data_IF_140377518482
#
_entry.id   IF_140377518482
#
_cell.length_a   1.000
_cell.length_b   1.000
_cell.length_c   1.000
_cell.angle_alpha   90.00
_cell.angle_beta   90.00
_cell.angle_gamma   90.00
#
_symmetry.space_group_name_H-M   'P 1'
#
loop_
_entity.id
_entity.type
_entity.pdbx_description
1 polymer ?
#
# COMPACT_ATOMS: atom_id res chain seq x y z
N UNK A 1 33.38 21.19 -40.34
CA UNK A 1 32.45 19.79 -40.65
C UNK A 1 32.33 19.07 -39.17
N UNK A 2 32.24 20.18 -37.74
CA UNK A 2 32.19 19.57 -36.74
C UNK A 2 31.34 20.33 -35.79
N UNK A 3 30.50 20.94 -36.32
CA UNK A 3 29.55 21.93 -35.45
C UNK A 3 28.06 22.18 -35.86
N UNK A 4 27.29 20.99 -36.41
CA UNK A 4 26.28 20.91 -36.41
C UNK A 4 25.96 19.73 -35.80
N UNK A 5 26.52 18.56 -34.52
CA UNK A 5 25.51 17.81 -33.88
C UNK A 5 25.38 18.19 -32.56
N UNK A 6 25.15 19.59 -31.83
CA UNK A 6 24.93 19.86 -30.50
C UNK A 6 23.63 20.54 -30.54
N UNK A 7 22.61 20.77 -31.51
CA UNK A 7 21.39 21.52 -31.59
C UNK A 7 20.37 20.16 -31.81
N UNK A 8 20.01 19.35 -31.91
CA UNK A 8 19.11 18.18 -31.96
C UNK A 8 18.55 17.46 -30.99
N UNK A 9 18.49 18.22 -29.54
CA UNK A 9 18.59 17.72 -28.46
C UNK A 9 17.27 18.67 -27.48
N UNK A 10 16.00 19.30 -28.18
CA UNK A 10 15.15 19.78 -27.40
C UNK A 10 13.86 19.62 -27.81
N UNK A 11 13.22 19.05 -28.41
CA UNK A 11 12.17 19.04 -29.22
C UNK A 11 11.19 17.81 -29.14
N UNK A 12 10.92 17.54 -27.85
CA UNK A 12 10.04 16.49 -27.14
C UNK A 12 8.69 16.86 -26.08
N UNK A 13 7.94 18.20 -26.72
CA UNK A 13 7.26 19.05 -26.38
C UNK A 13 5.94 18.29 -26.66
N UNK A 14 5.24 17.33 -26.04
CA UNK A 14 4.12 16.32 -27.01
C UNK A 14 3.44 17.62 -26.37
N UNK A 15 2.82 18.55 -27.48
CA UNK A 15 1.72 19.13 -27.54
C UNK A 15 0.90 18.48 -28.31
N UNK A 16 0.28 17.29 -27.33
CA UNK A 16 -1.44 16.90 -27.95
C UNK A 16 -2.20 17.98 -28.52
N UNK A 17 -2.02 18.69 -29.80
CA UNK A 17 -3.31 19.16 -30.41
C UNK A 17 -4.25 18.63 -30.93
N UNK A 18 -5.51 18.87 -30.01
CA UNK A 18 -6.61 18.13 -31.03
C UNK A 18 -6.74 19.42 -31.49
N UNK A 19 -7.92 18.55 -32.48
CA UNK A 19 -8.04 19.73 -33.95
C UNK A 19 -8.72 21.18 -33.96
N UNK A 20 -9.45 20.84 -32.84
CA UNK A 20 -10.58 21.65 -32.12
C UNK A 20 -10.55 22.55 -31.00
N UNK A 21 -9.94 23.75 -31.04
CA UNK A 21 -9.60 25.06 -29.94
C UNK A 21 -10.86 25.19 -29.01
N UNK A 22 -11.43 23.83 -28.81
CA UNK A 22 -12.86 24.44 -27.50
C UNK A 22 -12.62 23.49 -26.15
N UNK A 23 -12.42 24.25 -24.97
CA UNK A 23 -12.57 23.67 -24.21
C UNK A 23 -12.31 22.42 -23.64
N UNK A 24 -11.20 22.01 -23.39
CA UNK A 24 -10.38 20.75 -22.86
C UNK A 24 -11.58 20.73 -21.72
N UNK A 25 -12.86 19.86 -21.62
CA UNK A 25 -13.99 20.38 -21.10
C UNK A 25 -13.32 19.51 -19.69
N UNK A 26 -13.81 20.83 -18.27
CA UNK A 26 -13.60 20.93 -17.20
C UNK A 26 -14.39 19.71 -16.47
N UNK A 27 -14.84 18.97 -16.96
CA UNK A 27 -15.92 17.61 -16.29
C UNK A 27 -15.11 16.67 -16.58
N UNK A 28 -14.11 16.46 -17.59
CA UNK A 28 -12.64 15.39 -17.99
C UNK A 28 -11.89 15.58 -16.77
N UNK A 29 -11.37 16.77 -17.27
CA UNK A 29 -10.27 17.10 -15.91
C UNK A 29 -10.62 16.87 -14.69
N UNK A 30 -12.13 17.08 -14.20
CA UNK A 30 -12.30 16.52 -13.02
C UNK A 30 -12.58 15.08 -12.83
N UNK A 31 -13.06 14.41 -13.83
CA UNK A 31 -12.90 12.89 -13.47
C UNK A 31 -11.77 12.35 -13.67
N UNK A 32 -10.62 12.87 -14.29
CA UNK A 32 -9.24 12.30 -14.02
C UNK A 32 -8.66 12.74 -12.83
N UNK A 33 -8.96 13.68 -11.97
CA UNK A 33 -8.40 13.59 -10.75
C UNK A 33 -9.06 13.19 -9.36
N UNK A 34 -10.17 13.02 -9.84
CA UNK A 34 -10.99 11.93 -9.30
C UNK A 34 -10.91 10.22 -9.22
N UNK A 35 -10.51 9.99 -10.37
CA UNK A 35 -9.89 8.63 -10.76
C UNK A 35 -8.70 8.76 -10.15
N UNK A 36 -7.66 9.70 -9.98
CA UNK A 36 -6.33 9.32 -9.17
C UNK A 36 -6.90 9.32 -7.68
N UNK A 37 -7.65 10.26 -7.52
CA UNK A 37 -7.80 10.54 -5.62
C UNK A 37 -8.24 9.28 -5.37
N UNK A 38 -9.10 8.69 -6.30
CA UNK A 38 -9.97 7.70 -5.61
C UNK A 38 -8.80 6.05 -5.39
N UNK A 39 -7.71 5.77 -6.31
CA UNK A 39 -6.92 4.74 -6.17
C UNK A 39 -5.90 5.75 -5.15
N UNK A 40 -5.37 6.59 -5.45
CA UNK A 40 -4.60 7.24 -3.87
C UNK A 40 -4.96 7.03 -3.01
N UNK A 41 -6.31 7.17 -2.66
CA UNK A 41 -7.17 7.03 -0.84
C UNK A 41 -7.25 5.25 -0.90
N UNK A 42 -7.01 4.35 -1.82
CA UNK A 42 -7.04 3.14 -1.80
C UNK A 42 -5.46 2.57 -1.56
N UNK A 43 -4.64 3.25 -1.51
CA UNK A 43 -3.28 2.99 -1.60
C UNK A 43 -2.64 3.24 -0.34
N UNK A 44 -3.60 4.84 -0.19
CA UNK A 44 -3.36 5.31 1.92
C UNK A 44 -4.15 4.32 2.64
N UNK A 45 -5.14 3.79 2.01
CA UNK A 45 -5.74 3.26 3.15
C UNK A 45 -5.00 1.59 3.39
N UNK A 46 -4.40 1.07 2.62
CA UNK A 46 -2.96 -0.02 2.40
C UNK A 46 -2.06 0.48 3.41
N UNK A 47 -1.86 1.95 3.26
CA UNK A 47 -0.89 1.95 3.87
C UNK A 47 -1.13 2.32 5.48
N UNK A 48 -2.08 3.10 5.53
CA UNK A 48 -2.52 3.08 7.41
C UNK A 48 -2.64 1.44 7.57
N UNK A 49 -3.29 0.53 6.90
CA UNK A 49 -3.15 -0.94 7.61
C UNK A 49 -1.79 -1.48 7.90
N UNK A 50 -0.52 -1.24 6.79
CA UNK A 50 0.54 -1.44 6.91
C UNK A 50 1.32 -0.95 8.32
N UNK A 51 1.05 0.62 8.88
CA UNK A 51 1.33 1.03 10.11
C UNK A 51 0.76 0.73 11.23
N UNK A 52 -0.42 0.43 11.28
CA UNK A 52 -1.17 -0.69 12.40
C UNK A 52 -0.07 -1.32 12.91
N UNK A 53 0.48 -2.84 12.62
CA UNK A 53 1.41 -4.00 12.94
C UNK A 53 2.41 -3.29 13.97
N UNK A 54 2.83 -1.46 12.95
CA UNK A 54 3.84 -1.53 13.68
C UNK A 54 4.08 -0.96 15.01
N UNK A 55 2.73 -0.05 15.42
CA UNK A 55 2.65 0.51 16.74
C UNK A 55 1.85 -0.47 17.29
N UNK A 56 1.66 -1.92 17.28
CA UNK A 56 0.91 -2.42 18.22
C UNK A 56 1.47 -3.09 19.34
N UNK A 57 3.01 -3.16 19.09
CA UNK A 57 3.63 -3.91 19.90
C UNK A 57 4.13 -2.86 21.30
N UNK A 58 3.31 -1.43 20.91
CA UNK A 58 3.59 -0.65 21.83
C UNK A 58 2.00 -0.66 23.13
N UNK A 59 0.97 -1.33 22.25
CA UNK A 59 -0.47 -1.45 23.14
C UNK A 59 -0.05 -3.03 24.16
N UNK A 60 0.42 -3.94 23.00
CA UNK A 60 0.48 -5.59 23.31
C UNK A 60 1.22 -5.59 24.20
N UNK A 61 2.46 -5.17 24.76
CA UNK A 61 3.51 -5.49 25.84
C UNK A 61 3.36 -5.22 26.83
N UNK A 62 2.50 -3.98 27.56
CA UNK A 62 2.51 -3.85 28.46
C UNK A 62 1.09 -4.48 29.10
N UNK A 63 -0.05 -4.66 28.28
CA UNK A 63 -0.99 -5.74 28.89
C UNK A 63 -0.58 -6.83 28.80
N UNK A 64 0.56 -7.21 28.17
CA UNK A 64 0.87 -8.89 28.45
C UNK A 64 1.23 -8.83 29.63
N UNK A 65 2.23 -7.94 29.99
CA UNK A 65 2.72 -8.16 31.49
C UNK A 65 2.04 -7.79 32.52
N UNK A 66 1.18 -6.94 32.67
CA UNK A 66 0.20 -6.55 33.88
C UNK A 66 -1.15 -8.02 33.26
N UNK A 67 -0.86 -8.44 32.58
CA UNK A 67 -2.31 -10.03 33.06
C UNK A 67 -1.56 -10.91 33.76
N UNK A 68 -2.64 -11.24 34.76
CA UNK A 68 -2.13 -12.67 35.48
C UNK A 68 -2.61 -13.61 34.64
N UNK A 69 -2.88 -13.52 33.59
CA UNK A 69 -3.24 -14.73 32.75
C UNK A 69 -2.08 -15.72 32.23
N UNK A 70 -2.25 -17.18 31.61
CA UNK A 70 -1.11 -17.90 31.27
C UNK A 70 -0.52 -17.28 30.24
N UNK A 71 -0.63 -16.38 29.86
CA UNK A 71 0.37 -15.81 28.71
C UNK A 71 1.58 -14.47 29.29
N UNK A 72 1.53 -14.61 30.16
CA UNK A 72 2.88 -13.33 30.96
C UNK A 72 4.12 -13.29 30.02
N UNK A 73 4.98 -12.46 29.51
CA UNK A 73 5.99 -12.32 28.74
C UNK A 73 6.86 -11.50 29.69
N UNK A 74 8.12 -12.86 29.65
CA UNK A 74 9.72 -12.11 29.73
C UNK A 74 10.03 -10.91 29.24
N UNK A 75 10.76 -10.04 29.36
CA UNK A 75 11.56 -8.97 28.54
C UNK A 75 11.99 -9.31 26.95
N UNK A 76 13.07 -10.52 27.72
CA UNK A 76 13.35 -10.90 25.97
C UNK A 76 11.91 -11.36 24.73
N UNK A 77 10.83 -12.02 25.77
CA UNK A 77 10.30 -12.71 24.63
C UNK A 77 8.97 -11.55 24.07
N UNK A 78 9.13 -10.63 25.01
CA UNK A 78 8.39 -9.05 24.31
C UNK A 78 9.34 -8.33 23.37
N UNK A 79 10.39 -8.61 23.32
CA UNK A 79 11.82 -7.78 22.39
C UNK A 79 11.33 -8.69 21.11
N UNK A 80 11.35 -9.98 21.40
CA UNK A 80 11.14 -10.89 20.30
C UNK A 80 9.88 -10.57 19.09
N UNK A 81 8.85 -10.29 20.37
CA UNK A 81 7.69 -10.04 19.21
C UNK A 81 7.59 -8.59 18.75
N UNK A 82 8.39 -7.84 19.75
CA UNK A 82 7.99 -6.16 19.12
C UNK A 82 9.08 -6.59 17.55
N UNK A 83 9.98 -7.00 17.53
CA UNK A 83 11.39 -6.56 16.72
C UNK A 83 10.59 -7.66 15.56
N UNK A 84 10.20 -8.93 15.40
CA UNK A 84 10.17 -9.87 14.68
C UNK A 84 9.72 -9.27 13.36
N UNK A 85 8.72 -8.68 13.65
CA UNK A 85 7.41 -7.39 12.89
C UNK A 85 8.71 -6.83 11.68
N UNK A 86 9.11 -6.08 12.31
CA UNK A 86 10.48 -5.23 11.49
C UNK A 86 11.49 -6.47 10.86
N UNK A 87 12.03 -6.98 11.71
CA UNK A 87 12.51 -7.98 10.63
C UNK A 87 12.34 -8.67 9.44
N UNK A 88 11.26 -8.62 9.67
CA UNK A 88 10.42 -9.73 8.03
C UNK A 88 9.99 -8.82 6.98
N UNK A 89 10.03 -7.19 7.35
CA UNK A 89 9.37 -6.05 6.46
C UNK A 89 10.81 -6.35 5.71
N UNK A 90 11.76 -6.34 5.32
CA UNK A 90 12.93 -6.20 4.46
C UNK A 90 12.60 -7.82 3.31
N UNK A 91 12.03 -9.10 4.19
CA UNK A 91 12.02 -10.17 3.30
C UNK A 91 10.81 -9.93 2.16
N UNK A 92 9.59 -9.22 3.01
CA UNK A 92 8.53 -8.92 2.40
C UNK A 92 9.13 -8.04 1.09
N UNK A 93 9.89 -7.04 1.23
CA UNK A 93 10.11 -6.01 0.56
C UNK A 93 11.14 -6.70 -0.94
N UNK A 94 11.89 -7.51 -0.37
CA UNK A 94 12.27 -8.21 -1.62
C UNK A 94 11.72 -9.19 -2.64
N UNK A 95 10.79 -9.74 -2.61
CA UNK A 95 9.53 -10.31 -3.04
C UNK A 95 8.90 -9.82 -3.94
N UNK A 96 8.50 -8.49 -3.25
CA UNK A 96 7.77 -7.26 -3.71
C UNK A 96 8.38 -7.08 -5.21
N UNK A 97 9.27 -7.09 -5.32
CA UNK A 97 9.76 -7.25 -7.11
C UNK A 97 9.27 -8.12 -7.74
N UNK A 98 9.12 -8.94 -7.47
CA UNK A 98 9.60 -10.54 -8.31
C UNK A 98 7.33 -10.53 -8.38
N UNK A 99 7.06 -10.11 -7.59
CA UNK A 99 5.19 -10.20 -7.37
C UNK A 99 5.04 -9.21 -8.58
N UNK A 100 5.52 -8.11 -8.46
CA UNK A 100 4.68 -6.89 -8.92
C UNK A 100 5.66 -7.28 -10.16
N UNK A 101 6.73 -7.59 -10.88
CA UNK A 101 6.80 -7.80 -12.26
C UNK A 101 6.52 -8.66 -13.16
N UNK A 102 5.97 -10.00 -11.92
CA UNK A 102 5.38 -10.86 -12.20
C UNK A 102 3.70 -11.38 -12.68
N UNK A 103 2.98 -10.36 -11.64
CA UNK A 103 1.66 -10.83 -11.45
C UNK A 103 1.17 -9.55 -11.68
N UNK A 104 1.58 -8.30 -11.79
CA UNK A 104 0.72 -6.72 -12.02
C UNK A 104 1.15 -6.07 -10.66
N UNK A 105 0.91 -5.05 -10.11
CA UNK A 105 1.02 -3.70 -9.53
C UNK A 105 -0.35 -4.43 -8.30
N UNK A 106 -1.28 -4.20 -9.14
CA UNK A 106 -2.65 -4.57 -8.31
C UNK A 106 -2.73 -5.82 -8.13
N UNK A 107 -2.46 -7.29 -8.61
CA UNK A 107 -1.98 -8.39 -8.12
C UNK A 107 -1.26 -8.42 -7.23
N UNK A 108 -0.12 -7.68 -6.87
CA UNK A 108 0.85 -8.12 -5.68
C UNK A 108 0.26 -7.18 -4.81
N UNK A 109 -0.41 -5.82 -4.77
CA UNK A 109 -0.92 -5.18 -3.27
C UNK A 109 -2.06 -6.08 -2.71
N UNK A 110 -2.70 -7.21 -3.66
CA UNK A 110 -3.56 -8.19 -3.10
C UNK A 110 -3.24 -9.05 -2.78
N UNK A 111 -2.00 -9.77 -3.26
CA UNK A 111 -1.39 -10.15 -2.76
C UNK A 111 -0.80 -10.44 -0.85
N UNK A 112 -0.22 -8.86 -1.36
CA UNK A 112 0.06 -8.53 0.00
C UNK A 112 -0.84 -8.05 1.12
N UNK A 113 -2.16 -7.37 0.98
CA UNK A 113 -3.14 -7.19 1.98
C UNK A 113 -3.63 -8.69 2.29
N UNK A 114 -3.56 -10.20 1.58
CA UNK A 114 -4.33 -11.14 2.12
C UNK A 114 -3.40 -11.65 3.38
N UNK A 115 -1.90 -12.01 3.37
CA UNK A 115 -1.06 -12.27 4.72
C UNK A 115 -1.32 -10.98 5.98
N UNK A 116 -1.66 -9.75 5.37
CA UNK A 116 -2.23 -8.61 6.58
C UNK A 116 -3.07 -9.65 7.43
N UNK A 117 -3.99 -9.69 6.84
CA UNK A 117 -5.40 -10.56 7.02
C UNK A 117 -5.41 -11.13 8.09
N UNK A 118 -4.49 -12.14 6.81
CA UNK A 118 -3.86 -13.79 7.69
C UNK A 118 -3.22 -13.53 9.45
N UNK A 119 -2.23 -12.79 8.90
CA UNK A 119 -1.61 -12.00 10.05
C UNK A 119 -2.49 -11.49 11.31
N UNK A 120 -3.07 -10.49 11.12
CA UNK A 120 -4.28 -10.04 11.75
C UNK A 120 -5.08 -10.92 12.45
N UNK A 121 -5.48 -11.88 12.02
CA UNK A 121 -6.61 -13.33 12.64
C UNK A 121 -5.57 -14.35 13.35
N UNK A 122 -3.94 -14.37 13.18
CA UNK A 122 -3.32 -15.29 13.62
C UNK A 122 -3.29 -14.64 15.16
N UNK A 123 -3.08 -13.18 14.91
CA UNK A 123 -2.95 -11.91 16.44
C UNK A 123 -4.06 -12.26 17.04
N UNK A 124 -5.30 -12.15 17.05
CA UNK A 124 -6.38 -11.85 17.28
C UNK A 124 -6.96 -13.17 18.09
N UNK A 125 -6.47 -14.46 17.44
CA UNK A 125 -6.42 -15.98 17.77
C UNK A 125 -5.33 -16.04 18.62
N UNK A 126 -4.61 -15.68 19.22
CA UNK A 126 -3.19 -16.44 19.83
C UNK A 126 -3.41 -16.41 20.95
N UNK A 127 -4.08 -17.97 21.58
CA UNK A 127 -3.52 -18.27 22.48
C UNK A 127 -2.22 -18.76 23.17
N UNK A 128 -1.30 -18.82 22.63
CA UNK A 128 0.25 -18.71 23.29
C UNK A 128 1.43 -17.97 22.41
N UNK A 129 2.23 -17.58 22.94
CA UNK A 129 3.32 -16.51 22.36
C UNK A 129 4.01 -17.10 20.78
N UNK A 130 4.15 -18.38 20.73
CA UNK A 130 4.14 -18.85 19.24
C UNK A 130 3.46 -18.24 17.84
N UNK A 131 2.23 -18.24 18.51
CA UNK A 131 1.13 -17.68 17.52
C UNK A 131 1.08 -16.08 17.50
N UNK A 132 1.57 -15.98 18.53
CA UNK A 132 1.94 -14.25 18.48
C UNK A 132 3.04 -13.62 17.23
N UNK A 133 4.25 -14.60 17.83
CA UNK A 133 5.16 -14.55 16.72
C UNK A 133 4.69 -14.85 15.15
N UNK A 134 4.31 -15.64 14.77
CA UNK A 134 3.94 -16.29 13.68
C UNK A 134 3.42 -14.80 12.80
N UNK A 135 2.04 -14.58 14.01
CA UNK A 135 1.22 -13.65 13.44
C UNK A 135 2.13 -11.85 12.99
N UNK A 136 3.19 -11.77 13.85
CA UNK A 136 4.10 -10.73 14.09
C UNK A 136 4.84 -11.04 12.53
N UNK A 137 5.24 -12.39 11.87
CA UNK A 137 6.06 -12.41 11.37
C UNK A 137 5.30 -12.33 10.37
N UNK A 138 4.06 -12.87 9.79
CA UNK A 138 3.47 -12.94 8.64
C UNK A 138 3.02 -11.35 7.98
N UNK A 139 2.48 -10.36 9.25
CA UNK A 139 1.95 -8.82 9.23
C UNK A 139 3.44 -8.37 8.21
N UNK A 140 4.59 -8.42 9.40
CA UNK A 140 5.53 -8.18 9.08
C UNK A 140 6.41 -8.16 7.33
N UNK A 141 6.08 -9.61 6.62
CA UNK A 141 6.42 -9.90 5.54
C UNK A 141 5.12 -9.40 4.79
N UNK A 142 3.61 -9.32 4.90
CA UNK A 142 2.81 -8.38 4.09
C UNK A 142 2.92 -7.29 4.17
N UNK A 143 3.22 -6.35 5.17
CA UNK A 143 4.02 -5.09 5.11
C UNK A 143 4.94 -4.37 3.96
N UNK A 144 5.55 -5.10 3.82
CA UNK A 144 7.18 -4.97 2.99
C UNK A 144 6.10 -5.28 1.70
N UNK A 145 6.05 -5.95 1.30
CA UNK A 145 5.09 -6.59 0.55
C UNK A 145 4.14 -5.13 -0.25
N UNK A 146 3.63 -4.95 0.35
CA UNK A 146 2.95 -3.90 0.29
C UNK A 146 3.41 -2.73 0.13
N UNK A 147 3.94 -1.81 0.97
CA UNK A 147 5.33 -0.83 0.53
C UNK A 147 5.75 -0.53 -0.75
N UNK A 148 6.67 -1.54 -1.33
CA UNK A 148 7.12 -1.27 -2.87
C UNK A 148 6.06 -1.45 -3.39
N UNK A 149 5.00 -2.00 -3.68
CA UNK A 149 3.90 -2.23 -4.87
C UNK A 149 3.20 -1.00 -4.99
N UNK A 150 2.72 0.04 -3.21
CA UNK A 150 1.76 0.97 -3.25
C UNK A 150 2.95 1.95 -4.12
N UNK A 151 3.87 1.99 -3.67
CA UNK A 151 5.04 3.30 -4.28
C UNK A 151 5.11 2.92 -5.54
N UNK A 152 5.15 1.98 -6.21
CA UNK A 152 5.64 1.75 -7.74
C UNK A 152 4.19 1.95 -8.38
N UNK A 153 3.04 1.40 -8.20
CA UNK A 153 1.87 1.84 -8.72
C UNK A 153 1.40 3.52 -8.85
N UNK A 154 1.52 4.15 -6.94
CA UNK A 154 1.19 5.68 -7.72
C UNK A 154 2.07 6.29 -8.35
N UNK A 155 3.61 5.80 -8.38
CA UNK A 155 4.50 6.15 -9.06
C UNK A 155 4.00 5.84 -11.07
N UNK A 156 3.47 4.98 -11.17
CA UNK A 156 2.97 4.62 -12.84
C UNK A 156 1.22 5.40 -13.19
N UNK A 157 1.01 5.78 -11.91
CA UNK A 157 -0.99 6.44 -12.29
C UNK A 157 -0.33 8.23 -12.34
N UNK A 158 0.45 8.05 -11.56
CA UNK A 158 0.38 9.65 -10.93
C UNK A 158 0.73 10.55 -12.45
N UNK A 159 0.28 12.23 -12.67
CA UNK A 159 1.18 12.97 -13.14
C UNK A 159 2.10 13.48 -12.84
N UNK A 160 2.81 13.77 -13.62
CA UNK A 160 4.00 14.57 -13.00
C UNK A 160 4.01 15.89 -12.22
N UNK A 161 3.30 16.73 -12.19
CA UNK A 161 3.05 17.67 -10.91
C UNK A 161 2.37 17.21 -10.21
N UNK A 162 1.65 16.14 -10.50
CA UNK A 162 0.84 15.66 -8.62
C UNK A 162 1.77 14.59 -7.85
N UNK A 163 3.17 14.18 -8.66
CA UNK A 163 3.24 13.07 -7.69
C UNK A 163 3.93 13.21 -7.07
N UNK A 164 4.07 14.21 -6.31
CA UNK A 164 5.23 14.74 -4.82
C UNK A 164 3.71 14.89 -4.00
N UNK A 165 2.84 15.19 -4.08
CA UNK A 165 1.65 14.75 -3.28
C UNK A 165 0.85 13.35 -3.33
N UNK A 166 0.88 12.93 -4.20
CA UNK A 166 0.29 11.80 -4.22
C UNK A 166 1.62 10.91 -3.92
N UNK A 167 2.73 11.28 -3.74
CA UNK A 167 3.78 9.93 -3.46
C UNK A 167 4.43 10.31 -1.93
N UNK A 168 3.53 11.41 -0.73
CA UNK A 168 3.82 11.75 0.14
C UNK A 168 2.41 11.20 0.85
N UNK A 169 1.75 11.19 0.62
CA UNK A 169 0.32 10.76 1.25
C UNK A 169 0.26 9.24 1.92
N UNK A 170 1.01 8.18 1.37
CA UNK A 170 1.00 7.00 2.05
C UNK A 170 1.87 7.38 3.08
N UNK A 171 2.85 7.83 3.37
CA UNK A 171 3.42 8.17 4.48
C UNK A 171 3.07 8.77 5.94
N UNK A 172 2.41 10.12 5.72
CA UNK A 172 1.13 10.25 5.95
C UNK A 172 -0.04 9.41 6.94
N UNK A 173 -0.40 8.76 5.53
CA UNK A 173 -1.77 7.84 5.81
C UNK A 173 -0.70 6.58 6.74
N UNK A 174 0.26 5.95 6.72
CA UNK A 174 1.09 5.00 7.71
C UNK A 174 1.06 5.25 8.88
N UNK A 175 1.97 6.94 9.22
CA UNK A 175 1.70 7.44 10.19
C UNK A 175 0.48 7.96 11.38
N UNK A 176 -0.47 8.06 10.13
CA UNK A 176 -2.23 7.91 11.03
C UNK A 176 -2.49 6.55 11.41
N UNK A 177 -2.11 5.16 10.76
CA UNK A 177 -2.45 3.85 11.36
C UNK A 177 -1.59 3.83 12.42
N UNK A 178 -0.38 4.07 12.34
CA UNK A 178 0.20 4.19 14.07
C UNK A 178 -0.75 4.37 15.14
N UNK A 179 -1.10 5.87 14.71
CA UNK A 179 -1.54 6.91 15.62
C UNK A 179 -3.44 6.07 15.96
N UNK A 180 -3.98 5.23 15.21
CA UNK A 180 -5.35 4.77 15.29
C UNK A 180 -4.95 3.55 15.83
N UNK A 181 -3.74 3.00 15.83
CA UNK A 181 -3.71 1.80 16.59
C UNK A 181 -3.62 1.89 18.36
N UNK A 182 -2.50 3.42 19.06
CA UNK A 182 -2.44 3.40 19.80
C UNK A 182 -3.39 4.01 20.69
N UNK A 183 -4.63 4.67 19.85
CA UNK A 183 -5.94 5.40 20.19
C UNK A 183 -6.85 4.04 20.84
N UNK A 184 -7.02 3.26 19.69
CA UNK A 184 -8.02 1.66 20.04
C UNK A 184 -7.26 1.00 21.26
N UNK A 185 -5.47 1.20 21.48
CA UNK A 185 -4.89 0.09 22.03
C UNK A 185 -5.48 0.77 23.83
N UNK A 186 -5.62 2.27 23.97
CA UNK A 186 -6.12 2.95 24.99
C UNK A 186 -7.50 2.67 25.54
N UNK A 187 -8.07 2.36 25.06
CA UNK A 187 -9.58 1.81 25.11
C UNK A 187 -9.63 1.02 25.24
N UNK A 188 -9.46 -0.44 24.34
CA UNK A 188 -9.89 -1.91 24.29
C UNK A 188 -8.66 -3.05 24.33
N UNK A 189 -8.98 -4.15 24.97
CA UNK A 189 -7.57 -5.37 25.04
C UNK A 189 -6.87 -5.67 23.68
N UNK A 190 -6.07 -5.38 23.36
CA UNK A 190 -5.27 -6.02 22.51
C UNK A 190 -5.54 -7.00 21.58
N UNK A 191 -6.40 -8.23 22.03
CA UNK A 191 -7.37 -9.00 21.23
C UNK A 191 -8.67 -8.47 20.20
N UNK A 192 -9.11 -7.58 20.74
CA UNK A 192 -10.26 -6.42 20.34
C UNK A 192 -9.67 -5.45 18.95
N UNK A 193 -8.26 -4.96 19.41
CA UNK A 193 -7.52 -4.29 18.74
C UNK A 193 -7.05 -4.71 17.14
N UNK A 194 -6.45 -6.10 17.83
CA UNK A 194 -6.49 -6.77 16.52
C UNK A 194 -7.47 -7.53 15.95
N UNK A 195 -8.82 -7.62 16.29
CA UNK A 195 -9.99 -7.95 15.49
C UNK A 195 -10.59 -6.66 14.85
N UNK A 196 -10.65 -5.23 15.44
CA UNK A 196 -10.87 -4.39 14.57
C UNK A 196 -9.76 -3.45 13.68
N UNK A 197 -8.54 -4.39 13.54
CA UNK A 197 -7.21 -3.90 12.87
C UNK A 197 -7.92 -4.58 11.28
N UNK A 198 -8.25 -5.72 11.60
CA UNK A 198 -8.64 -6.50 10.18
C UNK A 198 -9.72 -6.17 9.36
N UNK A 199 -10.79 -4.90 9.75
CA UNK A 199 -11.63 -4.42 8.94
C UNK A 199 -10.52 -3.56 7.87
N UNK A 200 -9.70 -2.65 8.17
CA UNK A 200 -8.68 -1.88 6.94
C UNK A 200 -8.31 -2.53 6.21
N UNK A 201 -7.26 -3.77 6.36
CA UNK A 201 -7.04 -4.26 5.18
C UNK A 201 -8.27 -5.24 4.56
N UNK A 202 -9.22 -5.49 5.34
CA UNK A 202 -10.29 -6.85 4.45
C UNK A 202 -10.88 -5.20 3.24
N UNK A 203 -10.86 -3.91 3.88
CA UNK A 203 -11.66 -2.87 2.74
C UNK A 203 -10.47 -2.40 2.26
N UNK A 204 -9.35 -2.15 1.90
CA UNK A 204 -8.27 -2.05 1.12
C UNK A 204 -8.54 -3.33 -0.11
N UNK A 205 -8.32 -4.46 0.64
CA UNK A 205 -8.94 -5.73 -0.58
C UNK A 205 -9.92 -5.36 -1.39
N UNK A 206 -10.84 -5.53 -0.61
CA UNK A 206 -12.10 -5.16 -1.74
C UNK A 206 -12.08 -3.59 -2.67
N UNK A 207 -11.35 -2.57 -2.23
CA UNK A 207 -11.42 -1.64 -3.18
C UNK A 207 -10.62 -2.03 -4.57
N UNK A 208 -9.38 -3.02 -3.53
CA UNK A 208 -8.24 -3.44 -5.28
C UNK A 208 -9.13 -4.23 -6.09
N UNK A 209 -10.33 -4.85 -6.52
CA UNK A 209 -11.01 -5.90 -7.18
C UNK A 209 -11.47 -4.70 -8.13
N UNK A 210 -11.91 -3.44 -7.91
CA UNK A 210 -12.78 -2.00 -8.59
C UNK A 210 -11.41 -1.55 -9.36
N UNK A 211 -10.13 -1.46 -8.82
CA UNK A 211 -9.08 -0.79 -10.21
C UNK A 211 -8.57 -1.46 -10.57
N UNK A 212 -8.30 -0.36 -11.98
CA UNK A 212 -7.38 -1.00 -12.89
C UNK A 212 -6.43 -1.24 -12.81
N UNK A 213 -5.49 -2.53 -13.23
CA UNK A 213 -4.13 -2.25 -13.40
C UNK A 213 -3.29 -1.28 -13.79
N UNK A 214 -2.14 -1.27 -13.25
CA UNK A 214 -1.31 0.18 -14.17
C UNK A 214 -1.16 -0.28 -15.03
N UNK A 215 -1.17 0.65 -16.32
CA UNK A 215 -1.25 0.41 -17.97
C UNK A 215 0.33 0.17 -18.21
N UNK A 216 1.35 1.09 -17.44
CA UNK A 216 2.42 0.68 -17.62
C UNK A 216 2.86 -0.79 -17.31
N UNK A 217 1.95 -1.86 -16.80
CA UNK A 217 2.27 -3.05 -16.64
C UNK A 217 1.75 -3.82 -17.93
N UNK A 218 0.28 -3.38 -17.98
CA UNK A 218 -0.47 -4.27 -19.52
C UNK A 218 0.94 -4.23 -20.61
N UNK A 219 1.10 -2.62 -20.72
CA UNK A 219 2.00 -2.27 -22.21
C UNK A 219 3.24 -3.36 -21.83
N UNK A 220 3.94 -3.98 -21.35
CA UNK A 220 4.87 -4.69 -21.01
C UNK A 220 5.02 -6.05 -21.16
N UNK A 221 3.58 -6.19 -20.93
CA UNK A 221 2.76 -7.62 -20.89
C UNK A 221 2.28 -7.89 -22.63
N UNK A 222 2.34 -6.76 -23.51
CA UNK A 222 2.32 -6.98 -24.79
C UNK A 222 0.11 -6.81 -24.75
N UNK A 223 -0.10 -6.61 -23.54
CA UNK A 223 -1.91 -5.86 -23.53
C UNK A 223 -2.10 -4.93 -23.70
N UNK A 224 -2.18 -4.40 -25.21
CA UNK A 224 -2.19 -2.71 -25.04
C UNK A 224 -3.65 -2.58 -25.07
N UNK A 225 -4.51 -3.48 -25.47
CA UNK A 225 -6.26 -2.87 -25.52
C UNK A 225 -6.79 -2.87 -24.36
N UNK A 226 -6.05 -3.77 -23.17
CA UNK A 226 -6.00 -3.34 -22.11
C UNK A 226 -5.37 -1.81 -21.10
N UNK A 227 -4.28 -1.82 -21.59
CA UNK A 227 -4.25 -0.56 -21.69
C UNK A 227 -4.05 0.69 -21.57
N UNK A 228 -4.95 0.65 -22.79
CA UNK A 228 -5.61 1.82 -23.29
C UNK A 228 -6.87 1.64 -22.73
N UNK A 229 -7.98 0.57 -22.19
CA UNK A 229 -8.84 0.56 -21.48
C UNK A 229 -8.35 1.13 -19.64
N UNK A 230 -7.40 1.12 -19.06
CA UNK A 230 -7.10 1.46 -17.82
C UNK A 230 -6.10 3.15 -18.08
N UNK A 231 -5.88 3.36 -18.85
CA UNK A 231 -5.64 4.58 -19.52
C UNK A 231 -7.05 5.53 -19.49
N UNK A 232 -7.82 5.21 -20.31
CA UNK A 232 -8.95 5.98 -20.79
C UNK A 232 -9.35 5.79 -19.39
N UNK A 233 -10.13 5.05 -18.57
CA UNK A 233 -10.48 4.81 -16.87
C UNK A 233 -9.64 6.07 -16.30
N UNK A 234 -8.38 6.12 -16.04
CA UNK A 234 -7.21 6.78 -15.09
C UNK A 234 -7.69 8.13 -15.74
N UNK A 235 -7.82 8.68 -17.17
CA UNK A 235 -7.70 9.73 -17.84
C UNK A 235 -9.16 10.48 -18.26
N UNK A 236 -10.09 10.04 -18.32
CA UNK A 236 -11.32 10.23 -18.52
C UNK A 236 -12.10 10.78 -19.89
N UNK A 237 -11.43 10.14 -21.09
CA UNK A 237 -11.35 10.58 -22.45
C UNK A 237 -11.29 9.09 -23.24
N UNK A 238 -11.83 9.25 -24.48
CA UNK A 238 -11.94 8.16 -25.29
C UNK A 238 -10.55 8.16 -26.55
#
# INVERSE_FOLDING_TARGET
EDSDLLQNNNNYKTHTFGKDGKVLDKSIKRRRILAQCLVTAAVMLSSASCGMPVGYSAILLPQLKMSNDSMQINDEMGSWIASLHSAATPVGSLLSGIFMDRFGRKVAMQIASTPLIVGWLIIGLAQNHILLLIGRLVAGISAGLAAAAGQVFIGEISEPHLRGIFSSGPFSSYSFGILLVYALGFLLPWREVAGLSIISPVTALAIYFFLPESPVWLVRRGRVEEAKAAMLWLRGGD
#
